data_IF_528112248688
#
_entry.id   IF_528112248688
#
_cell.length_a   1.000
_cell.length_b   1.000
_cell.length_c   1.000
_cell.angle_alpha   90.00
_cell.angle_beta   90.00
_cell.angle_gamma   90.00
#
_symmetry.space_group_name_H-M   'P 1'
#
loop_
_entity.id
_entity.type
_entity.pdbx_description
1 polymer ?
#
# COMPACT_ATOMS: atom_id res chain seq x y z
N UNK A 1 -27.22 -0.83 -14.15
CA UNK A 1 -26.11 -1.52 -13.49
C UNK A 1 -24.65 -1.19 -14.17
N UNK A 2 -24.11 -0.49 -13.86
CA UNK A 2 -22.65 -0.07 -14.40
C UNK A 2 -21.44 0.01 -13.43
N UNK A 3 -21.51 -0.26 -12.53
CA UNK A 3 -20.54 0.06 -11.62
C UNK A 3 -19.68 -0.94 -11.97
N UNK A 4 -19.22 -2.17 -12.77
CA UNK A 4 -18.63 -3.11 -12.08
C UNK A 4 -17.14 -3.72 -12.95
N UNK A 5 -16.73 -2.34 -13.75
CA UNK A 5 -15.39 -2.31 -14.16
C UNK A 5 -14.89 -1.60 -13.60
N UNK A 6 -15.17 -0.43 -12.69
CA UNK A 6 -14.53 0.48 -12.31
C UNK A 6 -13.69 0.55 -10.92
N UNK A 7 -13.56 -0.32 -10.20
CA UNK A 7 -13.04 -0.48 -9.25
C UNK A 7 -11.79 -1.17 -9.11
N UNK A 8 -11.24 -2.08 -10.41
CA UNK A 8 -10.43 -2.46 -10.68
C UNK A 8 -9.54 -1.79 -11.44
N UNK A 9 -9.62 -0.38 -11.90
CA UNK A 9 -9.19 0.73 -12.81
C UNK A 9 -8.99 1.85 -11.93
N UNK A 10 -10.14 1.68 -10.90
CA UNK A 10 -9.46 3.11 -10.07
C UNK A 10 -8.04 2.79 -9.04
N UNK A 11 -8.31 1.32 -8.30
CA UNK A 11 -7.11 0.92 -7.69
C UNK A 11 -5.87 0.96 -8.62
N UNK A 12 -6.26 0.21 -9.98
CA UNK A 12 -4.73 0.27 -10.77
C UNK A 12 -4.50 1.44 -11.04
N UNK A 13 -5.35 3.46 -11.62
CA UNK A 13 -5.03 4.42 -11.77
C UNK A 13 -4.33 4.92 -10.00
N UNK A 14 -4.82 4.59 -9.44
CA UNK A 14 -4.25 4.79 -7.66
C UNK A 14 -2.95 4.21 -7.16
N UNK A 15 -2.69 3.03 -8.22
CA UNK A 15 -1.66 2.57 -8.29
C UNK A 15 -0.08 3.41 -9.37
N UNK A 16 -0.47 2.97 -10.37
CA UNK A 16 0.03 4.30 -11.43
C UNK A 16 0.52 5.75 -11.02
N UNK A 17 -0.56 6.21 -10.48
CA UNK A 17 -0.10 7.63 -9.55
C UNK A 17 0.97 7.38 -8.80
N UNK A 18 0.60 6.14 -7.76
CA UNK A 18 1.84 6.05 -6.60
C UNK A 18 2.84 5.22 -6.72
N UNK A 19 3.22 4.86 -8.22
CA UNK A 19 4.35 4.01 -8.60
C UNK A 19 4.03 2.80 -7.90
N UNK A 20 2.85 2.38 -7.64
CA UNK A 20 3.09 0.44 -7.25
C UNK A 20 2.90 -0.03 -8.54
N UNK A 21 3.27 -1.27 -8.30
CA UNK A 21 2.86 -2.25 -8.78
C UNK A 21 2.08 -2.93 -8.22
N UNK A 22 0.80 -3.62 -8.90
CA UNK A 22 -0.14 -4.25 -8.49
C UNK A 22 -0.09 -5.49 -9.39
N UNK A 23 -0.32 -6.76 -8.93
CA UNK A 23 -0.51 -8.26 -10.05
C UNK A 23 -1.42 -8.55 -8.68
N UNK A 24 -2.23 -9.52 -9.74
CA UNK A 24 -3.06 -10.59 -9.53
C UNK A 24 -2.88 -12.15 -9.34
N UNK A 25 -2.87 -12.74 -8.26
CA UNK A 25 -2.86 -14.28 -8.11
C UNK A 25 -4.65 -14.40 -8.04
N UNK A 26 -4.81 -15.24 -9.17
CA UNK A 26 -6.25 -15.99 -9.34
C UNK A 26 -6.30 -17.32 -9.32
N UNK A 27 -7.11 -18.11 -8.54
CA UNK A 27 -7.45 -19.48 -8.95
C UNK A 27 -8.74 -19.71 -8.82
N UNK A 28 -9.31 -20.41 -9.22
CA UNK A 28 -10.46 -21.73 -9.33
C UNK A 28 -10.25 -22.28 -8.40
N UNK A 29 -11.42 -22.39 -7.58
CA UNK A 29 -11.87 -23.40 -6.54
C UNK A 29 -13.32 -24.08 -7.17
N UNK A 30 -12.84 -25.41 -7.09
CA UNK A 30 -13.30 -26.33 -7.67
C UNK A 30 -14.36 -27.41 -7.08
N UNK A 31 -14.03 -27.11 -5.63
CA UNK A 31 -14.69 -28.23 -4.55
C UNK A 31 -16.14 -27.26 -3.82
N UNK A 32 -15.52 -25.68 -4.26
CA UNK A 32 -17.26 -25.34 -4.33
C UNK A 32 -18.78 -25.17 -4.28
N UNK A 33 -18.74 -26.77 -4.63
CA UNK A 33 -20.36 -26.84 -4.79
C UNK A 33 -21.15 -25.92 -3.65
N UNK A 34 -22.52 -25.53 -4.56
CA UNK A 34 -22.98 -25.71 -5.83
C UNK A 34 -22.46 -25.09 -7.17
N UNK A 35 -21.76 -23.96 -6.73
CA UNK A 35 -21.61 -22.71 -7.46
C UNK A 35 -20.24 -22.73 -7.93
N UNK A 36 -19.02 -23.31 -8.80
CA UNK A 36 -17.56 -22.63 -9.25
C UNK A 36 -17.34 -21.00 -8.44
N UNK A 37 -16.75 -21.21 -8.07
CA UNK A 37 -16.27 -20.02 -7.12
C UNK A 37 -14.63 -19.57 -7.57
N UNK A 38 -14.33 -17.96 -7.94
CA UNK A 38 -13.06 -17.85 -8.84
C UNK A 38 -12.61 -16.47 -7.08
N UNK A 39 -11.41 -17.30 -6.81
CA UNK A 39 -10.83 -16.57 -5.64
C UNK A 39 -9.50 -15.44 -6.40
N UNK A 40 -9.39 -14.27 -6.18
CA UNK A 40 -8.29 -13.46 -6.43
C UNK A 40 -7.65 -12.52 -5.54
N UNK A 41 -6.49 -12.60 -5.43
CA UNK A 41 -5.80 -11.95 -4.31
C UNK A 41 -5.20 -10.66 -5.08
N UNK A 42 -5.22 -9.66 -4.46
CA UNK A 42 -4.25 -8.52 -4.95
C UNK A 42 -3.13 -8.66 -3.94
N UNK A 43 -2.13 -8.19 -4.92
CA UNK A 43 -0.87 -7.77 -4.00
C UNK A 43 -0.44 -6.57 -5.15
N UNK A 44 0.14 -5.65 -4.43
CA UNK A 44 0.80 -4.26 -4.38
C UNK A 44 2.27 -4.37 -3.80
N UNK A 45 3.10 -4.37 -4.88
CA UNK A 45 4.55 -4.22 -4.37
C UNK A 45 4.81 -5.65 -3.50
N UNK A 46 4.16 -6.52 -4.33
CA UNK A 46 4.72 -8.22 -3.84
C UNK A 46 3.95 -7.98 -2.10
N UNK A 47 3.67 -7.33 -1.56
CA UNK A 47 2.70 -7.62 -0.33
C UNK A 47 1.20 -8.12 -0.87
N UNK A 48 0.52 -8.85 0.08
CA UNK A 48 -0.87 -9.48 0.17
C UNK A 48 -1.32 -8.36 0.41
N UNK A 49 -2.31 -7.50 0.08
CA UNK A 49 -3.24 -6.54 0.79
C UNK A 49 -4.78 -6.95 1.34
N UNK A 50 -5.63 -8.31 0.33
CA UNK A 50 -6.88 -8.05 0.26
C UNK A 50 -6.83 -9.60 -1.09
N UNK A 51 -8.04 -10.44 -0.68
CA UNK A 51 -8.70 -10.95 -1.16
C UNK A 51 -9.87 -11.21 -1.74
N UNK A 52 -10.62 -11.43 -3.22
CA UNK A 52 -11.82 -11.43 -3.23
C UNK A 52 -12.36 -12.33 -3.73
N UNK A 53 -13.16 -12.68 -3.79
CA UNK A 53 -14.38 -14.01 -4.35
C UNK A 53 -15.75 -13.59 -5.70
N UNK A 54 -15.75 -14.56 -6.20
CA UNK A 54 -16.95 -14.12 -7.17
C UNK A 54 -17.40 -15.83 -7.52
N UNK A 55 -18.54 -15.54 -8.66
CA UNK A 55 -18.80 -16.55 -9.85
C UNK A 55 -18.23 -16.34 -10.88
N UNK A 56 -17.06 -15.60 -11.09
CA UNK A 56 -16.38 -15.50 -12.47
C UNK A 56 -15.02 -14.39 -11.46
N UNK A 57 -13.90 -14.82 -12.56
CA UNK A 57 -12.84 -13.93 -12.29
C UNK A 57 -12.57 -12.37 -11.81
N UNK A 58 -13.72 -12.17 -13.17
CA UNK A 58 -13.70 -10.38 -13.03
C UNK A 58 -14.29 -10.11 -11.94
N UNK A 59 -15.31 -11.04 -11.21
CA UNK A 59 -15.87 -10.58 -10.19
C UNK A 59 -14.92 -10.89 -8.61
N UNK A 60 -14.39 -11.60 -8.66
CA UNK A 60 -13.25 -11.96 -7.89
C UNK A 60 -12.26 -10.32 -7.55
N UNK A 61 -11.69 -10.22 -8.73
CA UNK A 61 -11.18 -8.91 -9.14
C UNK A 61 -11.82 -7.71 -8.60
N UNK A 62 -12.78 -7.70 -8.79
CA UNK A 62 -13.92 -6.93 -8.36
C UNK A 62 -13.56 -5.80 -7.12
N UNK A 63 -14.27 -7.63 -5.98
CA UNK A 63 -14.39 -7.50 -4.77
C UNK A 63 -12.88 -7.30 -3.98
N UNK A 64 -11.95 -8.44 -4.66
CA UNK A 64 -10.15 -8.02 -3.99
C UNK A 64 -10.40 -6.20 -4.13
N UNK A 65 -10.29 -5.87 -5.14
CA UNK A 65 -9.58 -4.31 -5.82
C UNK A 65 -10.43 -3.05 -4.77
N UNK A 66 -11.96 -3.70 -4.48
CA UNK A 66 -12.79 -2.67 -3.94
C UNK A 66 -12.01 -3.06 -2.49
N UNK A 67 -12.07 -4.45 -1.83
CA UNK A 67 -11.43 -4.17 -0.16
C UNK A 67 -9.72 -3.27 -0.16
N UNK A 68 -9.11 -3.54 -1.44
CA UNK A 68 -7.61 -3.01 -1.31
C UNK A 68 -7.87 -1.70 -1.74
N UNK A 69 -8.87 -1.21 -1.74
CA UNK A 69 -8.99 0.32 -1.69
C UNK A 69 -9.54 0.92 -1.02
N UNK A 70 -10.66 0.31 -0.22
CA UNK A 70 -10.88 0.53 1.52
C UNK A 70 -9.48 0.81 2.28
N UNK A 71 -8.87 -0.55 2.14
CA UNK A 71 -7.64 -0.84 3.24
C UNK A 71 -6.45 0.87 2.88
N UNK A 72 -6.37 0.62 1.15
CA UNK A 72 -5.47 2.29 0.67
C UNK A 72 -5.78 2.98 1.01
N UNK A 73 -7.38 3.45 1.55
CA UNK A 73 -7.89 4.79 1.55
C UNK A 73 -7.43 4.86 3.18
N UNK A 74 -7.37 3.85 4.52
CA UNK A 74 -6.92 4.43 5.41
C UNK A 74 -5.42 4.56 6.37
N UNK A 75 -4.53 3.41 5.25
CA UNK A 75 -3.21 2.80 5.91
C UNK A 75 -2.52 3.58 4.80
N UNK A 76 -3.19 5.41 3.97
CA UNK A 76 -2.04 5.42 3.42
C UNK A 76 -1.01 7.20 4.63
N UNK A 77 -0.14 5.92 4.96
CA UNK A 77 0.70 6.51 6.06
C UNK A 77 1.39 7.60 5.68
N UNK A 78 1.63 7.56 4.64
CA UNK A 78 2.47 9.14 4.05
C UNK A 78 1.31 10.70 4.55
N UNK A 79 0.21 10.25 3.99
CA UNK A 79 -0.90 11.39 3.81
C UNK A 79 -1.01 11.42 5.70
N UNK A 80 -1.27 10.43 6.51
CA UNK A 80 -1.16 10.77 7.75
C UNK A 80 -0.48 11.32 8.13
N UNK A 81 0.96 11.32 7.76
CA UNK A 81 2.27 11.82 8.34
C UNK A 81 2.28 13.31 8.07
N UNK A 82 1.87 13.47 6.85
CA UNK A 82 1.75 14.70 6.19
C UNK A 82 0.74 15.74 6.97
N UNK A 83 -0.33 15.29 7.38
CA UNK A 83 -1.54 15.77 7.94
C UNK A 83 -1.34 15.92 9.42
N UNK A 84 -0.75 15.21 9.76
CA UNK A 84 -0.41 15.31 11.65
C UNK A 84 0.80 16.52 11.47
N UNK A 85 1.79 16.29 10.48
CA UNK A 85 2.66 17.34 10.28
C UNK A 85 2.21 18.88 9.96
N UNK A 86 1.18 18.99 9.37
CA UNK A 86 0.44 20.00 8.85
C UNK A 86 -0.35 20.70 10.09
N UNK A 87 -0.41 20.09 11.10
CA UNK A 87 -1.26 20.83 12.43
C UNK A 87 -0.11 21.78 12.92
N UNK A 88 1.14 21.03 12.65
CA UNK A 88 2.26 21.88 13.96
C UNK A 88 2.85 22.41 12.53
N UNK A 89 2.50 22.73 11.22
CA UNK A 89 3.63 23.85 10.37
C UNK A 89 4.73 23.28 9.80
N UNK A 90 4.91 21.42 10.47
CA UNK A 90 6.05 21.10 9.84
C UNK A 90 5.69 20.56 8.56
N UNK A 91 7.10 20.38 7.71
CA UNK A 91 7.32 20.41 6.52
C UNK A 91 8.06 18.65 6.41
N UNK A 92 7.32 17.73 5.22
CA UNK A 92 7.96 16.80 5.50
C UNK A 92 8.63 16.03 4.11
N UNK A 93 10.31 16.14 4.43
CA UNK A 93 11.06 15.40 3.66
C UNK A 93 11.52 14.14 3.30
N UNK A 94 11.81 13.66 2.28
CA UNK A 94 12.55 12.03 2.05
C UNK A 94 13.79 11.69 1.68
N UNK A 95 14.46 10.85 2.39
CA UNK A 95 15.59 10.87 2.16
C UNK A 95 15.53 9.04 1.69
N UNK A 96 15.66 8.88 0.02
CA UNK A 96 15.42 7.34 -0.32
C UNK A 96 16.76 7.07 -0.95
N UNK A 97 17.56 6.27 -0.28
CA UNK A 97 18.45 5.51 -1.57
C UNK A 97 18.65 3.92 -1.59
N UNK A 98 18.64 3.67 -2.67
CA UNK A 98 19.10 2.25 -3.40
C UNK A 98 20.33 1.20 -2.79
N UNK A 99 19.41 0.46 -2.16
CA UNK A 99 20.66 -0.19 -1.05
C UNK A 99 20.74 -1.58 -1.76
N UNK A 100 21.96 -1.99 -2.69
CA UNK A 100 22.08 -2.76 -3.23
C UNK A 100 22.86 -4.32 -2.47
N UNK A 101 22.12 -4.89 -1.70
CA UNK A 101 22.74 -5.65 -0.72
C UNK A 101 23.44 -6.87 -1.61
N UNK A 102 22.91 -7.07 -2.60
CA UNK A 102 23.62 -8.07 -4.27
C UNK A 102 23.36 -7.57 -5.44
N UNK A 103 23.69 -8.05 -6.38
CA UNK A 103 23.29 -8.10 -7.36
C UNK A 103 22.05 -8.35 -8.01
N UNK A 104 21.78 -9.63 -7.44
CA UNK A 104 19.87 -10.01 -7.47
C UNK A 104 19.01 -9.42 -6.88
N UNK A 105 19.31 -8.81 -5.62
CA UNK A 105 18.34 -8.14 -5.42
C UNK A 105 18.19 -6.30 -4.79
N UNK A 106 17.96 -5.61 -5.43
CA UNK A 106 17.58 -3.90 -5.18
C UNK A 106 16.32 -4.01 -3.91
N UNK A 107 17.23 -3.15 -2.84
CA UNK A 107 16.79 -2.95 -1.29
C UNK A 107 16.39 -1.27 -1.60
N UNK A 108 15.56 -0.68 -0.96
CA UNK A 108 15.20 0.45 -0.93
C UNK A 108 15.01 1.00 0.67
N UNK A 109 15.79 1.81 0.84
CA UNK A 109 16.18 2.46 2.45
C UNK A 109 15.40 3.79 2.32
N UNK A 110 14.01 4.27 3.09
CA UNK A 110 13.85 5.71 2.74
C UNK A 110 13.73 6.38 4.28
N UNK A 111 13.58 7.01 4.66
CA UNK A 111 13.94 7.76 5.78
C UNK A 111 12.96 9.08 5.77
N UNK A 112 11.98 9.03 6.69
CA UNK A 112 10.93 10.26 6.45
C UNK A 112 11.69 11.17 7.25
N UNK A 113 11.79 12.55 7.28
CA UNK A 113 12.77 13.60 7.46
C UNK A 113 11.51 14.71 7.86
N UNK A 114 11.43 14.92 9.35
CA UNK A 114 10.86 16.39 9.61
C UNK A 114 11.24 17.40 10.05
N UNK A 115 11.12 18.48 9.51
CA UNK A 115 12.20 19.58 9.52
C UNK A 115 13.44 19.44 9.20
N UNK A 116 13.92 18.49 8.68
CA UNK A 116 15.26 17.85 7.92
C UNK A 116 15.74 17.05 9.28
N UNK A 117 14.96 16.48 10.08
CA UNK A 117 15.49 15.57 11.27
C UNK A 117 15.18 14.45 10.66
N UNK A 118 15.25 13.12 10.45
CA UNK A 118 15.27 12.22 10.39
C UNK A 118 14.23 11.45 11.40
N UNK A 119 13.19 10.75 11.66
CA UNK A 119 12.28 10.68 12.26
C UNK A 119 11.40 9.23 12.55
N UNK A 120 11.91 8.51 11.29
CA UNK A 120 11.68 6.84 10.65
C UNK A 120 12.53 6.54 9.42
N UNK A 121 12.53 5.22 9.65
CA UNK A 121 13.67 4.29 7.96
C UNK A 121 12.86 3.55 8.11
N UNK A 122 12.43 2.98 6.72
CA UNK A 122 11.51 2.02 5.98
C UNK A 122 12.72 1.09 4.93
N UNK A 123 12.69 -0.47 5.07
CA UNK A 123 13.20 -0.72 3.95
C UNK A 123 12.09 -1.73 3.33
N UNK A 124 12.51 -1.56 1.87
CA UNK A 124 11.69 -3.01 1.57
C UNK A 124 12.38 -3.10 -0.22
N UNK A 125 11.77 -3.89 -0.71
CA UNK A 125 12.16 -4.05 -2.53
C UNK A 125 11.59 -3.02 -3.34
N UNK A 126 10.40 -2.02 -2.37
CA UNK A 126 10.14 -1.51 -3.73
C UNK A 126 10.13 0.12 -3.10
N UNK A 127 10.15 1.06 -3.70
CA UNK A 127 10.91 2.25 -3.28
C UNK A 127 9.48 3.01 -2.67
N UNK A 128 7.95 2.50 -2.80
CA UNK A 128 7.08 3.20 -2.12
C UNK A 128 6.71 2.46 -0.57
N UNK A 129 7.25 1.32 -0.78
CA UNK A 129 6.98 0.45 0.35
C UNK A 129 7.73 1.21 0.97
N UNK A 130 9.16 1.29 0.96
CA UNK A 130 10.08 2.02 1.79
C UNK A 130 9.27 3.16 2.82
N UNK A 131 9.10 4.48 1.59
CA UNK A 131 8.73 5.08 2.43
C UNK A 131 7.60 4.93 2.88
N UNK A 132 6.16 4.03 2.76
CA UNK A 132 5.05 3.74 3.76
C UNK A 132 5.47 3.68 5.22
N UNK A 133 6.67 2.21 5.07
CA UNK A 133 7.19 1.97 6.36
C UNK A 133 8.36 2.97 7.21
N UNK A 134 8.48 3.71 6.55
CA UNK A 134 9.24 5.33 7.25
C UNK A 134 8.35 6.19 7.53
N UNK A 135 7.02 6.39 7.29
CA UNK A 135 5.94 7.00 7.08
C UNK A 135 5.46 6.85 8.62
N UNK A 136 5.34 4.91 8.38
CA UNK A 136 4.33 4.79 9.64
C UNK A 136 5.58 4.61 10.61
N UNK A 137 6.28 4.69 10.65
CA UNK A 137 7.58 5.07 11.83
C UNK A 137 7.67 5.95 12.57
N UNK A 138 7.80 7.21 11.77
CA UNK A 138 7.92 8.10 11.51
C UNK A 138 6.55 8.53 12.27
N UNK A 139 5.20 8.36 12.31
CA UNK A 139 3.78 8.74 12.80
C UNK A 139 4.06 8.21 14.30
N UNK A 140 4.37 6.98 14.54
CA UNK A 140 4.42 6.15 15.36
C UNK A 140 5.65 7.10 16.74
N UNK A 141 6.45 7.40 16.04
CA UNK A 141 7.13 8.02 16.56
C UNK A 141 7.09 9.79 17.30
N UNK A 142 6.28 10.22 16.25
CA UNK A 142 5.75 11.35 16.50
C UNK A 142 4.51 11.08 17.90
N UNK A 143 3.67 10.37 17.48
CA UNK A 143 2.52 10.13 18.53
C UNK A 143 3.18 9.93 19.72
N UNK A 144 4.20 8.83 19.46
CA UNK A 144 4.72 8.58 21.03
C UNK A 144 4.85 9.97 22.18
N UNK A 145 5.93 10.47 20.88
CA UNK A 145 6.85 11.77 21.63
C UNK A 145 5.54 12.75 21.75
N UNK A 146 4.67 13.37 21.28
CA UNK A 146 3.87 14.17 21.11
C UNK A 146 2.22 13.49 21.75
N UNK A 147 2.14 12.51 22.25
CA UNK A 147 0.51 11.67 23.10
C UNK A 147 0.26 12.48 23.97
N UNK A 148 0.97 13.49 24.76
CA UNK A 148 1.12 13.85 25.74
C UNK A 148 0.68 15.56 25.94
N UNK A 149 0.42 16.06 24.28
CA UNK A 149 0.01 17.49 24.41
C UNK A 149 -1.57 17.82 24.18
#
# INVERSE_FOLDING_TARGET
MALRKESAVKLNNKCQHNHWLISWHDWEDKDAAPHQRWTARAMINGREYAWGQGPKKGHAHDDAAVKVFNILGEDDSIAQLKNWLARFGWCLGWQTLPDAPSAAKLVWTATALVNGVPYGTGCSTFYTCAQEEAAKQALDRLNSEYSEI
#
